data_IF_782187285751
#
_entry.id   IF_782187285751
#
_cell.length_a   1.000
_cell.length_b   1.000
_cell.length_c   1.000
_cell.angle_alpha   90.00
_cell.angle_beta   90.00
_cell.angle_gamma   90.00
#
_symmetry.space_group_name_H-M   'P 1'
#
loop_
_entity.id
_entity.type
_entity.pdbx_description
1 polymer ?
#
# COMPACT_ATOMS: atom_id res chain seq x y z
N UNK A 1 22.40 -8.88 -3.18
CA UNK A 1 21.93 -7.53 -3.13
C UNK A 1 20.50 -8.33 -2.32
N UNK A 2 20.28 -8.09 -0.90
CA UNK A 2 18.84 -8.39 -0.29
C UNK A 2 17.63 -7.66 -0.84
N UNK A 3 17.19 -8.04 -1.69
CA UNK A 3 15.29 -7.99 -2.09
C UNK A 3 14.98 -7.59 -0.52
N UNK A 4 14.55 -6.58 -0.25
CA UNK A 4 13.83 -6.05 0.74
C UNK A 4 12.95 -6.97 0.37
N UNK A 5 12.41 -7.67 1.95
CA UNK A 5 11.69 -8.20 2.25
C UNK A 5 10.10 -7.68 2.45
N UNK A 6 9.50 -7.53 1.88
CA UNK A 6 8.23 -6.74 1.64
C UNK A 6 7.56 -7.54 2.54
N UNK A 7 7.63 -7.08 4.29
CA UNK A 7 6.88 -7.60 4.74
C UNK A 7 5.69 -7.76 4.75
N UNK A 8 4.71 -8.78 3.81
CA UNK A 8 3.84 -9.13 4.16
C UNK A 8 3.27 -9.79 5.02
N UNK A 9 3.13 -8.72 6.46
CA UNK A 9 2.89 -8.60 7.38
C UNK A 9 1.93 -9.74 7.99
N UNK A 10 1.42 -11.08 7.80
CA UNK A 10 0.34 -12.07 7.74
C UNK A 10 0.10 -12.13 9.44
N UNK A 11 -1.10 -12.94 9.96
CA UNK A 11 -1.64 -12.79 10.80
C UNK A 11 -0.36 -13.36 12.14
N UNK A 12 0.31 -14.14 11.59
CA UNK A 12 1.35 -14.69 12.83
C UNK A 12 2.42 -13.29 13.32
N UNK A 13 3.02 -12.47 12.24
CA UNK A 13 3.50 -11.38 13.04
C UNK A 13 2.97 -9.89 13.49
N UNK A 14 1.56 -10.14 13.08
CA UNK A 14 1.01 -9.08 13.77
C UNK A 14 1.23 -9.93 15.21
N UNK A 15 0.32 -11.25 15.64
CA UNK A 15 0.54 -11.90 16.49
C UNK A 15 1.69 -11.50 17.39
N UNK A 16 2.59 -11.97 16.56
CA UNK A 16 4.53 -11.42 17.22
C UNK A 16 4.57 -10.10 17.99
N UNK A 17 4.33 -9.25 17.12
CA UNK A 17 4.08 -8.32 17.93
C UNK A 17 3.33 -7.35 19.12
N UNK A 18 2.19 -8.32 19.43
CA UNK A 18 0.96 -7.79 20.08
C UNK A 18 0.25 -6.64 19.56
N UNK A 19 -0.01 -6.86 18.18
CA UNK A 19 -0.92 -6.33 17.51
C UNK A 19 -2.12 -6.35 16.98
N UNK A 20 -2.51 -7.95 16.89
CA UNK A 20 -3.46 -8.85 16.58
C UNK A 20 -4.87 -8.02 16.76
N UNK A 21 -4.99 -6.92 17.71
CA UNK A 21 -6.42 -6.24 17.73
C UNK A 21 -6.05 -4.80 17.36
N UNK A 22 -5.19 -4.21 17.14
CA UNK A 22 -4.93 -3.32 16.00
C UNK A 22 -4.95 -2.83 14.79
N UNK A 23 -6.42 -3.45 14.90
CA UNK A 23 -6.90 -3.30 12.97
C UNK A 23 -6.68 -2.20 12.46
N UNK A 24 -7.09 -0.87 12.80
CA UNK A 24 -6.14 0.30 12.33
C UNK A 24 -5.05 0.21 11.90
N UNK A 25 -4.04 -0.33 12.58
CA UNK A 25 -2.58 -0.42 12.33
C UNK A 25 -2.03 -1.41 11.28
N UNK A 26 -3.16 -2.24 11.49
CA UNK A 26 -2.70 -3.77 10.63
C UNK A 26 -3.55 -3.26 8.90
N UNK A 27 -4.59 -2.47 8.89
CA UNK A 27 -4.94 -1.47 7.49
C UNK A 27 -4.38 -1.10 7.00
N UNK A 28 -3.45 -0.22 7.76
CA UNK A 28 -2.31 1.35 7.50
C UNK A 28 -1.12 0.81 6.87
N UNK A 29 -0.75 -0.68 7.43
CA UNK A 29 0.46 -1.62 6.94
C UNK A 29 0.36 -2.00 5.47
N UNK A 30 -0.67 -2.54 5.22
CA UNK A 30 -1.66 -3.48 4.50
C UNK A 30 -1.98 -2.26 2.98
N UNK A 31 -2.45 -1.77 3.51
CA UNK A 31 -2.32 0.16 2.31
C UNK A 31 -1.02 0.69 2.16
N UNK A 32 0.05 0.53 3.03
CA UNK A 32 1.27 0.67 3.18
C UNK A 32 2.11 -0.34 1.89
N UNK A 33 1.45 -0.93 1.83
CA UNK A 33 2.06 -2.21 1.00
C UNK A 33 1.81 -2.21 -0.35
N UNK A 34 0.13 -2.12 -0.53
CA UNK A 34 -0.15 -2.10 -1.72
C UNK A 34 -0.12 -1.20 -2.73
N UNK A 35 0.38 0.51 -2.05
CA UNK A 35 0.79 1.57 -2.67
C UNK A 35 2.46 1.47 -3.28
N UNK A 36 2.91 0.44 -1.98
CA UNK A 36 4.60 -0.11 -2.66
C UNK A 36 4.29 -0.32 -3.66
N UNK A 37 3.47 -1.61 -4.15
CA UNK A 37 3.72 -2.60 -4.95
C UNK A 37 2.52 -1.92 -6.79
N UNK A 38 1.82 -1.16 -5.94
CA UNK A 38 1.50 -0.51 -7.79
C UNK A 38 2.64 0.74 -7.91
N UNK A 39 3.25 1.55 -7.16
CA UNK A 39 4.74 2.19 -7.55
C UNK A 39 5.65 1.17 -8.05
N UNK A 40 5.77 0.20 -7.47
CA UNK A 40 6.68 -0.67 -8.52
C UNK A 40 6.58 -1.34 -9.61
N UNK A 41 4.99 -1.66 -9.74
CA UNK A 41 4.20 -2.04 -11.08
C UNK A 41 4.48 -0.72 -12.41
N UNK A 42 4.54 0.48 -12.00
CA UNK A 42 4.91 1.29 -12.71
C UNK A 42 5.83 1.56 -13.05
N UNK A 43 6.85 1.27 -12.04
CA UNK A 43 8.22 1.41 -12.78
C UNK A 43 8.55 0.26 -13.60
N UNK A 44 8.17 -1.14 -13.39
CA UNK A 44 8.14 -2.34 -14.25
C UNK A 44 7.38 -1.69 -15.77
N UNK A 45 6.22 -1.60 -15.68
CA UNK A 45 5.79 -0.75 -17.09
C UNK A 45 6.01 -0.02 -18.12
N UNK A 46 7.07 0.83 -17.04
CA UNK A 46 7.64 1.63 -18.07
C UNK A 46 8.96 0.88 -18.94
N UNK A 47 9.33 -0.45 -18.76
CA UNK A 47 9.96 -1.43 -19.29
C UNK A 47 9.69 -2.37 -20.36
N UNK A 48 8.16 -2.08 -20.42
CA UNK A 48 7.27 -3.33 -21.11
C UNK A 48 7.03 -2.49 -22.35
N UNK A 49 7.22 -3.15 -24.00
CA UNK A 49 6.75 -3.37 -24.84
C UNK A 49 5.46 -2.96 -25.15
N UNK A 50 4.13 -2.25 -24.58
CA UNK A 50 3.12 -2.86 -25.34
C UNK A 50 2.62 -1.13 -25.54
N UNK A 51 1.09 -1.28 -25.91
CA UNK A 51 0.61 -0.21 -27.26
C UNK A 51 0.62 1.28 -25.75
N UNK A 52 1.02 2.40 -26.78
CA UNK A 52 1.35 3.53 -25.79
C UNK A 52 0.37 4.21 -24.74
N UNK A 53 -1.78 3.62 -25.54
CA UNK A 53 -2.24 4.61 -24.70
C UNK A 53 -3.14 3.48 -23.97
N UNK A 54 -2.51 1.89 -23.87
CA UNK A 54 -2.57 1.05 -23.18
C UNK A 54 -1.75 1.30 -21.67
N UNK A 55 -0.60 1.43 -22.25
CA UNK A 55 0.45 1.92 -21.01
C UNK A 55 -0.19 3.11 -19.68
N UNK A 56 -0.87 4.10 -21.17
CA UNK A 56 -1.51 5.13 -20.43
C UNK A 56 -2.81 5.40 -19.62
N UNK A 57 -3.49 4.62 -19.83
CA UNK A 57 -4.73 3.97 -18.90
C UNK A 57 -4.27 2.73 -17.90
N UNK A 58 -3.00 2.12 -17.40
CA UNK A 58 -3.27 1.88 -16.45
C UNK A 58 -2.36 2.69 -15.92
N UNK A 59 -1.39 3.51 -16.45
CA UNK A 59 -0.82 4.77 -15.55
C UNK A 59 -1.65 5.74 -14.53
N UNK A 60 -2.76 5.95 -15.38
CA UNK A 60 -4.17 6.81 -14.74
C UNK A 60 -4.99 6.06 -13.81
N UNK A 61 -5.00 4.65 -14.17
CA UNK A 61 -5.60 4.15 -13.09
C UNK A 61 -4.56 3.63 -11.98
N UNK A 62 -3.36 3.24 -11.67
CA UNK A 62 -2.63 3.29 -10.84
C UNK A 62 -2.31 4.70 -10.10
N UNK A 63 -2.52 5.78 -10.54
CA UNK A 63 -2.83 7.07 -9.87
C UNK A 63 -4.03 7.48 -9.28
N UNK A 64 -4.70 7.11 -9.62
CA UNK A 64 -6.33 6.87 -8.74
C UNK A 64 -6.40 6.35 -7.84
N UNK A 65 -6.14 4.76 -8.15
CA UNK A 65 -6.05 3.97 -6.98
C UNK A 65 -4.77 4.30 -5.67
N UNK A 66 -3.90 5.05 -6.25
CA UNK A 66 -2.83 5.79 -5.40
C UNK A 66 -3.52 6.88 -4.42
N UNK A 67 -4.20 7.81 -5.00
CA UNK A 67 -4.52 8.61 -4.47
C UNK A 67 -5.74 8.29 -3.57
N UNK A 68 -6.55 7.34 -3.72
CA UNK A 68 -7.86 6.80 -2.74
C UNK A 68 -7.14 6.03 -1.49
N UNK A 69 -5.95 5.16 -1.79
CA UNK A 69 -5.63 4.83 -0.42
C UNK A 69 -4.49 5.52 0.17
N UNK A 70 -4.10 6.73 -0.18
CA UNK A 70 -3.58 7.65 0.62
C UNK A 70 -4.72 8.66 1.44
N UNK A 71 -5.93 9.34 0.61
CA UNK A 71 -6.91 9.39 1.65
C UNK A 71 -8.03 8.73 2.72
N UNK A 72 -7.39 7.34 2.36
CA UNK A 72 -8.08 5.96 3.06
C UNK A 72 -7.20 6.44 4.66
N UNK A 73 -5.84 6.29 4.29
CA UNK A 73 -4.48 6.17 5.14
C UNK A 73 -4.85 7.70 6.63
N UNK A 74 -4.92 8.51 5.45
CA UNK A 74 -5.17 9.93 6.05
C UNK A 74 -6.65 9.75 7.29
N UNK A 75 -7.65 8.82 6.88
CA UNK A 75 -8.42 9.25 7.66
C UNK A 75 -8.72 8.08 8.59
N UNK A 76 -7.62 7.09 8.29
CA UNK A 76 -7.20 6.14 9.21
C UNK A 76 -6.44 7.06 10.73
N UNK A 77 -5.47 7.32 10.01
CA UNK A 77 -4.49 7.91 11.20
C UNK A 77 -5.02 9.04 12.00
N UNK A 78 -6.05 9.79 11.69
CA UNK A 78 -6.73 11.06 12.23
C UNK A 78 -7.76 10.23 13.06
N UNK A 79 -8.31 9.07 12.72
CA UNK A 79 -9.15 8.34 14.19
C UNK A 79 -7.95 7.96 14.51
N UNK A 80 -7.35 7.49 14.68
CA UNK A 80 -6.17 6.54 15.87
C UNK A 80 -5.49 7.99 16.40
N UNK A 81 -5.54 9.16 16.01
CA UNK A 81 -5.02 10.74 16.44
C UNK A 81 -6.51 10.57 17.59
N UNK A 82 -7.79 10.54 17.20
CA UNK A 82 -8.85 10.84 17.74
C UNK A 82 -8.83 10.10 18.84
N UNK A 83 -8.56 8.78 19.23
CA UNK A 83 -8.56 7.48 20.32
C UNK A 83 -7.48 8.04 21.09
N UNK A 84 -6.32 8.46 20.71
CA UNK A 84 -5.41 8.72 21.84
C UNK A 84 -5.26 9.80 22.95
N UNK A 85 -6.25 10.68 22.86
CA UNK A 85 -6.35 11.91 23.25
C UNK A 85 -7.46 11.64 24.32
#
# INVERSE_FOLDING_TARGET
>A
MEVTKHINLGYDRFKELGLLDDYIYQSLVHMGNASHQLSWGLTVLDHVNIPKEMQKEIQMTVIEVSKSIREMQDKLREHKSSIQK
#
